data_IF_450476139482
#
_entry.id   IF_450476139482
#
_cell.length_a   1.000
_cell.length_b   1.000
_cell.length_c   1.000
_cell.angle_alpha   90.00
_cell.angle_beta   90.00
_cell.angle_gamma   90.00
#
_symmetry.space_group_name_H-M   'P 1'
#
loop_
_entity.id
_entity.type
_entity.pdbx_description
1 polymer ?
#
# COMPACT_ATOMS: atom_id res chain seq x y z
N UNK A 1 -17.02 -31.23 4.00
CA UNK A 1 -16.25 -31.21 3.34
C UNK A 1 -14.75 -32.19 3.71
N UNK A 2 -14.64 -32.96 3.20
CA UNK A 2 -13.58 -33.72 3.56
C UNK A 2 -12.44 -33.05 3.78
N UNK A 3 -11.59 -33.32 4.70
CA UNK A 3 -10.01 -32.88 4.81
C UNK A 3 -9.38 -32.34 3.65
N UNK A 4 -9.32 -33.58 2.81
CA UNK A 4 -8.46 -33.65 1.48
C UNK A 4 -9.01 -32.32 0.70
N UNK A 5 -10.07 -32.37 0.06
CA UNK A 5 -10.80 -30.65 -0.01
C UNK A 5 -10.68 -29.62 0.04
N UNK A 6 -10.70 -28.80 1.45
CA UNK A 6 -10.48 -28.08 1.83
C UNK A 6 -9.23 -27.79 1.89
N UNK A 7 -8.14 -28.93 1.72
CA UNK A 7 -6.63 -28.74 1.25
C UNK A 7 -6.63 -27.96 -0.34
N UNK A 8 -7.21 -28.57 -0.92
CA UNK A 8 -7.04 -28.38 -2.37
C UNK A 8 -7.73 -26.46 -2.73
N UNK A 9 -9.01 -26.61 -2.02
CA UNK A 9 -9.42 -25.72 -2.07
C UNK A 9 -8.94 -24.02 -1.85
N UNK A 10 -8.16 -24.50 -0.44
CA UNK A 10 -7.18 -23.72 -0.19
C UNK A 10 -5.84 -22.84 -0.73
N UNK A 11 -5.30 -24.27 -1.17
CA UNK A 11 -4.36 -23.84 -2.12
C UNK A 11 -5.21 -23.30 -3.77
N UNK A 12 -6.20 -23.58 -3.70
CA UNK A 12 -6.74 -22.84 -5.12
C UNK A 12 -6.80 -21.34 -5.02
N UNK A 13 -7.59 -20.93 -3.90
CA UNK A 13 -7.85 -19.84 -3.33
C UNK A 13 -6.29 -18.71 -3.23
N UNK A 14 -5.43 -20.09 -2.87
CA UNK A 14 -4.54 -19.10 -2.36
C UNK A 14 -3.29 -18.59 -3.77
N UNK A 15 -3.87 -19.99 -4.87
CA UNK A 15 -3.19 -19.12 -6.64
C UNK A 15 -3.96 -18.49 -6.81
N UNK A 16 -5.32 -18.57 -6.71
CA UNK A 16 -5.84 -17.32 -7.55
C UNK A 16 -5.48 -15.81 -6.89
N UNK A 17 -5.36 -15.59 -5.51
CA UNK A 17 -4.54 -14.74 -4.78
C UNK A 17 -3.48 -14.06 -5.43
N UNK A 18 -2.33 -15.16 -5.39
CA UNK A 18 -1.03 -14.94 -6.27
C UNK A 18 -0.83 -14.21 -7.78
N UNK A 19 -1.66 -14.93 -8.64
CA UNK A 19 -2.15 -14.20 -9.82
C UNK A 19 -2.32 -13.23 -9.73
N UNK A 20 -3.22 -12.73 -8.94
CA UNK A 20 -4.36 -11.22 -8.70
C UNK A 20 -3.13 -10.30 -8.83
N UNK A 21 -2.19 -10.63 -7.29
CA UNK A 21 -1.14 -9.70 -6.62
C UNK A 21 0.14 -9.69 -8.41
N UNK A 22 0.22 -10.66 -9.12
CA UNK A 22 0.99 -10.30 -10.12
C UNK A 22 0.85 -10.03 -11.05
N UNK A 23 -0.85 -9.50 -11.70
CA UNK A 23 -1.63 -8.81 -12.36
C UNK A 23 -1.41 -7.62 -12.47
N UNK A 24 -1.76 -6.99 -10.62
CA UNK A 24 -1.84 -5.54 -10.31
C UNK A 24 -0.44 -4.74 -9.60
N UNK A 25 0.65 -5.36 -10.06
CA UNK A 25 1.85 -5.25 -9.67
C UNK A 25 1.78 -3.77 -10.62
N UNK A 26 2.70 -2.98 -9.70
CA UNK A 26 3.26 -1.73 -10.71
C UNK A 26 3.61 -2.01 -12.17
N UNK A 27 4.32 -3.34 -12.21
CA UNK A 27 4.58 -3.43 -13.78
C UNK A 27 3.57 -4.20 -14.66
N UNK A 28 2.40 -4.92 -13.99
CA UNK A 28 1.23 -5.55 -14.88
C UNK A 28 0.78 -4.67 -15.20
N UNK A 29 0.34 -3.18 -14.49
CA UNK A 29 -0.79 -2.17 -14.41
C UNK A 29 -0.20 -1.50 -15.47
N UNK A 30 0.98 -1.09 -15.60
CA UNK A 30 1.61 -0.42 -16.73
C UNK A 30 1.66 -1.17 -18.00
N UNK A 31 2.00 -2.28 -18.15
CA UNK A 31 2.15 -2.74 -19.17
C UNK A 31 0.53 -3.10 -20.03
N UNK A 32 -0.59 -3.26 -19.22
CA UNK A 32 -1.56 -3.44 -19.69
C UNK A 32 -2.33 -1.78 -20.09
N UNK A 33 -1.40 -0.91 -19.69
CA UNK A 33 -2.00 0.70 -19.73
C UNK A 33 -1.05 0.77 -21.20
N UNK A 34 0.00 0.61 -20.94
CA UNK A 34 1.09 0.96 -22.12
C UNK A 34 0.04 0.11 -23.50
N UNK A 35 -0.54 -1.21 -23.33
CA UNK A 35 -1.16 -1.77 -24.77
C UNK A 35 -2.58 -1.29 -24.84
N UNK A 36 -2.72 0.12 -24.47
CA UNK A 36 -4.37 0.79 -24.34
C UNK A 36 -3.78 1.89 -25.23
N UNK A 37 -2.19 2.54 -24.86
CA UNK A 37 -1.82 3.62 -25.71
C UNK A 37 -1.34 3.53 -26.97
N UNK A 38 -2.38 4.36 -27.61
CA UNK A 38 -1.32 4.96 -29.02
C UNK A 38 -0.13 5.43 -29.33
N UNK A 39 0.90 5.53 -29.82
CA UNK A 39 2.03 5.56 -30.65
C UNK A 39 2.10 7.44 -30.58
N UNK A 40 0.71 8.32 -29.86
CA UNK A 40 1.40 9.44 -30.26
C UNK A 40 2.35 10.13 -28.81
N UNK A 41 3.34 10.96 -29.33
CA UNK A 41 4.00 11.36 -28.52
C UNK A 41 3.63 12.00 -27.67
N UNK A 42 2.15 13.23 -28.17
CA UNK A 42 1.78 14.68 -27.46
C UNK A 42 0.25 13.64 -26.96
N UNK A 43 -0.19 12.46 -26.54
CA UNK A 43 -1.36 11.61 -25.92
C UNK A 43 -0.98 11.85 -24.47
N UNK A 44 0.31 12.80 -23.87
CA UNK A 44 0.41 12.93 -23.00
C UNK A 44 -0.72 14.24 -22.01
N UNK A 45 -0.59 15.01 -23.28
CA UNK A 45 -2.43 16.21 -22.53
C UNK A 45 -3.49 15.60 -22.66
N UNK A 46 -3.66 14.13 -23.06
CA UNK A 46 -5.15 13.98 -23.28
C UNK A 46 -6.06 14.05 -21.81
N UNK A 47 -6.90 14.58 -22.16
CA UNK A 47 -7.90 14.50 -20.70
C UNK A 47 -7.69 13.41 -19.82
N UNK A 48 -7.98 12.68 -21.25
CA UNK A 48 -8.74 10.45 -20.12
C UNK A 48 -7.13 10.56 -19.25
N UNK A 49 -6.13 10.33 -19.89
CA UNK A 49 -4.92 10.04 -19.07
C UNK A 49 -4.63 10.89 -18.20
N UNK A 50 -5.16 12.15 -18.02
CA UNK A 50 -4.35 13.33 -17.20
C UNK A 50 -5.15 12.93 -15.74
N UNK A 51 -6.77 12.06 -16.09
CA UNK A 51 -7.67 12.41 -15.19
C UNK A 51 -7.03 10.86 -14.43
N UNK A 52 -6.95 9.92 -15.59
CA UNK A 52 -6.47 8.74 -14.73
C UNK A 52 -4.99 8.82 -13.51
N UNK A 53 -4.21 9.42 -14.23
CA UNK A 53 -2.89 9.78 -13.32
C UNK A 53 -3.23 10.74 -11.71
N UNK A 54 -4.33 11.32 -11.90
CA UNK A 54 -4.63 12.11 -10.70
C UNK A 54 -5.05 11.13 -9.80
N UNK A 55 -6.15 10.37 -9.97
CA UNK A 55 -7.04 9.40 -9.44
C UNK A 55 -6.01 8.28 -8.99
N UNK A 56 -5.14 7.73 -9.55
CA UNK A 56 -3.96 6.97 -8.98
C UNK A 56 -3.09 7.48 -7.92
N UNK A 57 -2.71 8.70 -8.46
CA UNK A 57 -1.53 9.25 -7.14
C UNK A 57 -2.76 9.51 -6.03
N UNK A 58 -3.80 10.00 -6.21
CA UNK A 58 -4.92 10.31 -4.96
C UNK A 58 -5.21 9.50 -4.24
N UNK A 59 -4.80 8.19 -4.85
CA UNK A 59 -5.58 6.80 -4.31
C UNK A 59 -3.82 6.18 -3.69
N UNK A 60 -2.95 6.06 -4.24
CA UNK A 60 -1.63 5.80 -3.64
C UNK A 60 -1.27 6.56 -2.16
N UNK A 61 -1.65 8.11 -2.68
CA UNK A 61 -1.03 8.46 -0.85
C UNK A 61 -2.19 8.42 -0.09
N UNK A 62 -3.09 8.59 -0.39
CA UNK A 62 -4.58 8.02 0.47
C UNK A 62 -4.78 6.90 1.37
N UNK A 63 -4.44 5.70 0.43
CA UNK A 63 -4.10 4.59 1.19
C UNK A 63 -2.96 4.00 1.98
N UNK A 64 -1.83 5.01 1.62
CA UNK A 64 -0.56 5.09 2.92
C UNK A 64 -1.07 5.84 3.66
N UNK A 65 -1.65 7.23 3.96
CA UNK A 65 -1.77 8.05 4.85
C UNK A 65 -2.54 6.97 5.78
N UNK A 66 -3.71 6.32 5.30
CA UNK A 66 -4.55 5.41 5.87
C UNK A 66 -4.04 4.69 6.71
N UNK A 67 -3.09 3.71 6.23
CA UNK A 67 -1.82 2.55 6.82
C UNK A 67 -1.35 3.71 8.02
N UNK A 68 -0.44 4.25 7.68
CA UNK A 68 -0.01 4.38 8.51
C UNK A 68 -0.52 5.67 9.64
N UNK A 69 -2.09 6.08 9.87
CA UNK A 69 -2.54 6.35 10.86
C UNK A 69 -3.17 5.61 11.78
N UNK A 70 -3.44 4.21 10.99
CA UNK A 70 -4.13 2.89 11.99
C UNK A 70 -2.48 2.39 12.66
N UNK A 71 -1.36 2.56 12.16
CA UNK A 71 -0.48 2.19 12.69
C UNK A 71 0.04 2.83 14.13
N UNK A 72 0.05 4.05 13.71
CA UNK A 72 0.62 5.50 14.52
C UNK A 72 -0.60 5.38 15.50
N UNK A 73 -1.61 5.02 15.56
CA UNK A 73 -2.65 4.61 16.97
C UNK A 73 -2.72 3.79 17.44
N UNK A 74 -2.25 2.36 17.48
CA UNK A 74 -1.91 1.38 18.05
C UNK A 74 -0.61 1.48 18.93
N UNK A 75 0.81 1.92 18.08
CA UNK A 75 1.95 2.46 18.50
C UNK A 75 1.93 3.48 19.22
N UNK A 76 1.47 4.37 18.80
CA UNK A 76 1.68 5.63 19.85
C UNK A 76 0.68 6.14 21.22
N UNK A 77 -0.18 4.79 20.91
CA UNK A 77 -0.87 4.81 23.01
C UNK A 77 0.04 4.45 23.45
N UNK A 78 0.79 3.02 22.96
CA UNK A 78 1.46 1.79 23.33
C UNK A 78 2.61 2.80 23.88
N UNK A 79 2.72 3.42 23.54
CA UNK A 79 4.27 4.25 23.64
C UNK A 79 4.30 5.43 24.61
N UNK A 80 3.13 6.00 24.58
CA UNK A 80 2.96 6.98 25.59
C UNK A 80 2.39 6.18 27.36
N UNK A 81 1.83 5.11 26.80
CA UNK A 81 1.68 4.17 28.13
C UNK A 81 3.05 3.77 29.00
N UNK A 82 4.26 3.74 27.73
CA UNK A 82 5.77 2.87 28.45
C UNK A 82 6.28 3.67 29.06
N UNK A 83 5.90 5.22 28.48
CA UNK A 83 6.65 6.73 29.25
C UNK A 83 6.47 6.69 30.78
N UNK A 84 5.32 6.39 31.32
CA UNK A 84 4.60 6.34 32.13
C UNK A 84 5.08 5.53 32.98
N UNK A 85 5.50 4.43 32.69
CA UNK A 85 6.53 3.51 33.91
C UNK A 85 8.31 3.73 33.60
N UNK A 86 8.31 3.98 32.42
CA UNK A 86 9.98 4.19 32.08
C UNK A 86 10.36 5.48 30.76
N UNK A 87 10.60 6.67 31.65
CA UNK A 87 10.99 7.47 31.19
C UNK A 87 12.10 7.21 30.08
N UNK A 88 13.11 6.69 30.39
CA UNK A 88 14.21 5.79 29.82
C UNK A 88 13.94 5.17 28.17
N UNK A 89 12.73 5.01 28.51
CA UNK A 89 12.36 4.06 27.23
C UNK A 89 11.71 5.00 25.91
N UNK A 90 11.62 6.39 26.26
CA UNK A 90 11.05 7.03 25.49
C UNK A 90 11.59 7.15 24.14
N UNK A 91 13.16 7.11 23.70
CA UNK A 91 13.42 7.25 22.19
C UNK A 91 13.25 6.28 21.52
N UNK A 92 13.56 4.86 22.25
CA UNK A 92 13.36 3.57 21.40
C UNK A 92 11.66 3.99 21.29
N UNK A 93 10.86 4.19 21.77
CA UNK A 93 9.53 3.88 21.84
C UNK A 93 8.69 4.76 21.12
N UNK A 94 9.42 5.98 20.40
CA UNK A 94 9.37 7.66 19.49
C UNK A 94 9.93 6.66 17.97
N UNK A 95 10.97 6.37 18.04
CA UNK A 95 11.62 6.04 17.11
C UNK A 95 10.77 4.75 16.35
N UNK A 96 9.70 3.80 16.60
CA UNK A 96 9.28 3.14 16.69
C UNK A 96 7.85 3.96 15.85
N UNK A 97 7.16 5.00 16.26
CA UNK A 97 6.69 5.84 15.60
C UNK A 97 6.63 6.62 14.60
N UNK A 98 8.19 6.44 14.34
CA UNK A 98 8.41 7.34 13.46
C UNK A 98 8.75 6.48 12.33
N UNK A 99 8.83 5.12 12.51
CA UNK A 99 9.08 4.10 11.40
C UNK A 99 7.42 3.73 11.00
N UNK A 100 6.71 4.02 11.54
CA UNK A 100 5.25 4.23 11.01
C UNK A 100 4.37 5.67 10.42
N UNK A 101 5.32 6.79 10.54
CA UNK A 101 5.15 7.34 9.52
C UNK A 101 5.88 7.64 8.48
N UNK A 102 6.88 6.92 8.32
CA UNK A 102 8.06 6.82 6.87
C UNK A 102 6.59 6.27 6.16
N UNK A 103 5.94 5.27 6.58
CA UNK A 103 4.93 4.56 5.59
C UNK A 103 4.19 5.64 4.71
N UNK A 104 3.66 7.01 5.33
CA UNK A 104 3.03 8.09 4.38
C UNK A 104 3.99 8.45 3.79
N UNK A 105 5.25 8.82 4.10
CA UNK A 105 6.11 9.33 3.42
C UNK A 105 6.61 8.47 1.94
N UNK A 106 6.56 7.19 1.70
CA UNK A 106 6.62 6.30 1.05
C UNK A 106 5.92 6.56 -0.26
N UNK A 107 4.40 6.57 0.27
CA UNK A 107 3.25 6.70 -0.20
C UNK A 107 3.37 8.24 -0.92
N UNK A 108 3.91 9.19 -0.48
CA UNK A 108 3.69 10.33 -0.59
C UNK A 108 4.94 10.49 -2.34
N UNK A 109 6.13 9.75 -1.87
CA UNK A 109 7.16 9.71 -2.96
C UNK A 109 6.36 9.36 -3.99
N UNK A 110 5.74 8.11 -4.25
CA UNK A 110 5.45 7.70 -5.13
C UNK A 110 4.03 8.26 -6.34
N UNK A 111 3.59 9.22 -5.30
CA UNK A 111 2.68 9.99 -6.31
C UNK A 111 2.92 10.83 -6.87
#
# INVERSE_FOLDING_TARGET
MNGKQKFYVLLGSFQIVLIFIVIFTTNGIITFVAAQVTDDPLAYFDTSTTIALALATAISVSSAVLGSAWAIRTVGTAAISSLSEREEAFFKAFLVVALCEALAVYGLIVA
#
